data_IF_835094310313
#
_entry.id   IF_835094310313
#
_cell.length_a   1.000
_cell.length_b   1.000
_cell.length_c   1.000
_cell.angle_alpha   90.00
_cell.angle_beta   90.00
_cell.angle_gamma   90.00
#
_symmetry.space_group_name_H-M   'P 1'
#
loop_
_entity.id
_entity.type
_entity.pdbx_description
1 polymer ?
#
# COMPACT_ATOMS: atom_id res chain seq x y z
N UNK A 1 2.74 5.76 -15.89
CA UNK A 1 2.64 6.39 -14.65
C UNK A 1 4.65 5.98 -14.70
N UNK A 2 4.63 4.48 -13.92
CA UNK A 2 6.15 4.04 -13.36
C UNK A 2 7.18 5.06 -14.19
N UNK A 3 7.62 4.97 -15.43
CA UNK A 3 8.88 5.70 -16.12
C UNK A 3 8.54 7.26 -16.12
N UNK A 4 7.54 7.82 -15.28
CA UNK A 4 7.65 9.23 -15.47
C UNK A 4 9.39 9.71 -14.96
N UNK A 5 9.56 10.99 -15.55
CA UNK A 5 10.78 11.37 -14.60
C UNK A 5 10.79 11.64 -13.11
N UNK A 6 9.62 12.74 -12.85
CA UNK A 6 9.43 12.54 -11.57
C UNK A 6 9.78 11.53 -10.72
N UNK A 7 9.42 10.36 -11.03
CA UNK A 7 9.06 8.92 -10.31
C UNK A 7 10.62 8.07 -10.66
N UNK A 8 11.10 8.59 -11.11
CA UNK A 8 12.90 7.94 -11.19
C UNK A 8 13.22 8.23 -9.35
N UNK A 9 13.88 7.04 -9.22
CA UNK A 9 14.66 7.03 -8.48
C UNK A 9 13.58 6.63 -7.08
N UNK A 10 12.70 6.22 -7.29
CA UNK A 10 11.23 6.05 -6.70
C UNK A 10 10.70 5.03 -7.00
N UNK A 11 9.74 4.83 -7.99
CA UNK A 11 9.26 3.69 -8.75
C UNK A 11 10.81 2.61 -9.76
N UNK A 12 10.61 1.85 -10.06
CA UNK A 12 11.39 0.93 -11.20
C UNK A 12 10.78 1.29 -12.16
N UNK A 13 11.32 1.83 -13.39
CA UNK A 13 10.50 1.96 -14.54
C UNK A 13 10.07 0.87 -15.45
N UNK A 14 9.67 1.08 -16.16
CA UNK A 14 9.43 -0.36 -17.13
C UNK A 14 10.29 -0.26 -18.46
N UNK A 15 10.96 -1.32 -19.11
CA UNK A 15 11.75 -0.95 -19.91
C UNK A 15 11.67 -0.42 -21.16
N UNK A 16 12.29 0.44 -21.82
CA UNK A 16 11.57 0.81 -22.85
C UNK A 16 11.03 -0.46 -24.17
N UNK A 17 10.06 0.38 -25.01
CA UNK A 17 9.34 -0.64 -25.64
C UNK A 17 10.64 -1.04 -26.95
N UNK A 18 11.26 -2.45 -27.00
CA UNK A 18 12.06 -2.59 -28.11
C UNK A 18 11.42 -2.17 -29.28
N UNK A 19 12.38 -1.11 -29.85
CA UNK A 19 11.93 -0.49 -31.05
C UNK A 19 11.80 -1.58 -32.05
N UNK A 20 10.91 -0.94 -33.15
CA UNK A 20 10.93 -1.38 -34.48
C UNK A 20 12.01 -2.07 -35.47
N UNK A 21 12.35 -3.00 -36.05
CA UNK A 21 12.80 -3.66 -36.71
C UNK A 21 12.69 -2.35 -37.78
N UNK A 22 13.51 -1.29 -37.88
CA UNK A 22 13.60 -0.44 -38.95
C UNK A 22 12.77 -0.85 -40.02
N UNK A 23 11.57 -0.24 -40.27
CA UNK A 23 10.66 -0.01 -41.50
C UNK A 23 9.23 -0.17 -41.47
N UNK A 24 8.84 1.38 -40.24
CA UNK A 24 7.36 2.29 -40.65
C UNK A 24 7.00 2.97 -39.82
N UNK A 25 6.63 4.07 -40.35
CA UNK A 25 5.79 5.12 -40.40
C UNK A 25 5.67 5.52 -38.84
N UNK A 26 5.75 7.11 -39.20
CA UNK A 26 5.81 8.31 -37.77
C UNK A 26 4.01 8.09 -37.66
N UNK A 27 3.72 8.29 -36.24
CA UNK A 27 2.90 9.50 -35.21
C UNK A 27 2.68 9.27 -34.03
N UNK A 28 2.85 10.28 -33.93
CA UNK A 28 3.50 10.63 -31.97
C UNK A 28 2.17 10.16 -31.26
N UNK A 29 3.00 9.65 -30.40
CA UNK A 29 2.26 9.62 -28.41
C UNK A 29 3.15 9.25 -27.29
N UNK A 30 3.02 10.26 -26.46
CA UNK A 30 4.06 10.01 -25.36
C UNK A 30 3.92 8.57 -24.59
N UNK A 31 5.23 8.58 -24.40
CA UNK A 31 6.11 7.08 -24.10
C UNK A 31 5.09 6.40 -22.69
N UNK A 32 4.57 5.18 -23.27
CA UNK A 32 4.81 4.28 -22.09
C UNK A 32 5.10 2.99 -22.75
N UNK A 33 5.66 2.20 -21.45
CA UNK A 33 7.08 1.65 -22.48
C UNK A 33 6.27 -0.38 -22.75
N UNK A 34 5.49 0.41 -23.59
CA UNK A 34 4.49 -1.12 -24.02
C UNK A 34 4.64 -1.51 -25.74
N UNK A 35 5.31 -2.83 -25.56
CA UNK A 35 4.95 -3.63 -26.63
C UNK A 35 3.27 -3.92 -26.71
N UNK A 36 2.78 -4.54 -28.26
CA UNK A 36 1.87 -5.79 -28.16
C UNK A 36 2.07 -6.43 -28.56
N UNK A 37 1.82 -7.90 -27.75
CA UNK A 37 2.05 -9.04 -28.33
C UNK A 37 -0.12 -9.81 -28.52
N UNK A 38 0.02 -10.14 -29.64
CA UNK A 38 -1.38 -10.51 -30.40
C UNK A 38 -2.24 -9.76 -29.93
N UNK A 39 -2.13 -8.39 -29.97
CA UNK A 39 -3.09 -7.43 -29.81
C UNK A 39 -3.03 -7.34 -28.50
N UNK A 40 -2.44 -7.56 -27.65
CA UNK A 40 -2.46 -7.44 -25.96
C UNK A 40 -1.54 -6.21 -25.41
N UNK A 41 -1.63 -5.24 -25.12
CA UNK A 41 -1.07 -4.62 -24.35
C UNK A 41 -0.14 -5.52 -23.19
N UNK A 42 1.55 -5.44 -23.84
CA UNK A 42 2.39 -6.11 -22.54
C UNK A 42 3.68 -5.00 -22.16
N UNK A 43 3.99 -4.83 -20.91
CA UNK A 43 5.25 -4.04 -20.38
C UNK A 43 6.68 -5.44 -20.39
N UNK A 44 7.78 -4.60 -20.39
CA UNK A 44 8.63 -5.29 -19.77
C UNK A 44 9.31 -4.30 -18.78
N UNK A 45 9.82 -5.29 -17.82
CA UNK A 45 10.27 -4.74 -16.26
C UNK A 45 11.85 -4.94 -16.38
N UNK A 46 12.48 -4.28 -16.08
CA UNK A 46 14.09 -4.38 -15.30
C UNK A 46 13.68 -5.49 -13.95
N UNK A 47 14.97 -6.39 -14.08
CA UNK A 47 14.73 -7.66 -13.31
C UNK A 47 15.57 -7.22 -11.90
N UNK A 48 14.92 -7.03 -10.54
CA UNK A 48 15.24 -6.57 -9.55
C UNK A 48 15.71 -7.67 -8.18
N UNK A 49 16.63 -7.67 -7.24
CA UNK A 49 16.39 -8.34 -6.14
C UNK A 49 15.18 -8.09 -5.02
N UNK A 50 14.69 -8.88 -5.08
CA UNK A 50 13.47 -8.33 -4.17
C UNK A 50 13.80 -8.56 -2.61
N UNK A 51 13.26 -7.95 -1.68
CA UNK A 51 13.50 -8.00 -0.13
C UNK A 51 13.76 -9.64 0.83
N UNK A 52 14.40 -10.09 1.28
CA UNK A 52 14.74 -11.62 1.65
C UNK A 52 13.60 -11.48 2.55
N UNK A 53 12.82 -12.36 2.77
CA UNK A 53 11.79 -12.70 3.34
C UNK A 53 12.77 -13.72 4.78
N UNK A 54 13.74 -14.30 4.20
CA UNK A 54 14.65 -14.95 5.74
C UNK A 54 15.09 -14.49 6.14
N UNK A 55 15.51 -13.39 6.51
CA UNK A 55 16.10 -12.37 6.77
C UNK A 55 15.69 -11.20 7.37
N UNK A 56 14.22 -11.23 8.22
CA UNK A 56 13.21 -9.56 9.02
C UNK A 56 14.34 -9.04 9.06
N UNK A 57 15.46 -8.84 9.88
CA UNK A 57 16.43 -8.45 10.38
C UNK A 57 17.18 -7.35 9.57
N UNK A 58 17.42 -7.99 8.54
CA UNK A 58 17.53 -7.14 6.87
C UNK A 58 16.45 -6.44 6.16
N UNK A 59 15.28 -6.25 6.69
CA UNK A 59 14.13 -5.45 6.59
C UNK A 59 14.43 -4.12 5.77
N UNK A 60 14.34 -3.23 4.86
CA UNK A 60 14.84 -2.05 4.63
C UNK A 60 13.70 -1.13 4.93
N UNK A 61 13.36 -0.98 5.97
CA UNK A 61 12.54 -0.31 6.81
C UNK A 61 12.26 1.36 6.47
N UNK A 62 13.99 1.67 6.27
CA UNK A 62 14.31 2.95 6.04
C UNK A 62 13.99 3.61 4.98
N UNK A 63 14.77 2.67 4.42
CA UNK A 63 14.62 2.84 2.91
C UNK A 63 13.10 3.37 2.39
N UNK A 64 12.15 2.32 2.37
CA UNK A 64 11.12 1.87 2.24
C UNK A 64 9.92 3.73 2.43
N UNK A 65 10.04 3.76 3.86
CA UNK A 65 10.03 5.35 4.33
C UNK A 65 10.49 6.43 3.63
N UNK A 66 11.48 6.51 3.45
CA UNK A 66 12.28 7.43 2.56
C UNK A 66 11.32 7.46 0.58
N UNK A 67 11.70 6.09 0.31
CA UNK A 67 10.37 5.88 -1.20
C UNK A 67 9.37 6.25 -1.17
N UNK A 68 8.71 6.63 -0.17
CA UNK A 68 7.15 6.46 0.35
C UNK A 68 7.05 8.69 0.04
N UNK A 69 7.99 8.62 1.29
CA UNK A 69 8.23 10.29 1.46
C UNK A 69 8.26 11.20 0.10
N UNK A 70 9.18 10.11 -0.85
CA UNK A 70 9.59 10.89 -2.07
C UNK A 70 8.40 10.64 -2.65
N UNK A 71 7.80 9.70 -2.72
CA UNK A 71 6.62 9.18 -3.58
C UNK A 71 4.88 10.29 -3.41
N UNK A 72 4.68 10.50 -1.83
CA UNK A 72 4.04 10.99 -1.38
C UNK A 72 4.22 13.01 -1.60
N UNK A 73 5.33 13.43 -2.18
CA UNK A 73 5.84 14.66 -2.21
C UNK A 73 5.49 14.82 -3.82
N UNK A 74 5.34 13.87 -4.89
CA UNK A 74 5.69 14.31 -5.86
C UNK A 74 4.19 14.95 -6.69
N UNK A 75 4.31 16.55 -7.23
CA UNK A 75 3.07 17.45 -7.68
C UNK A 75 2.07 16.48 -8.51
N UNK A 76 0.89 16.09 -8.00
CA UNK A 76 0.10 15.03 -9.20
C UNK A 76 -0.38 15.60 -10.42
N UNK A 77 -0.39 17.28 -10.44
CA UNK A 77 -0.61 18.47 -11.37
C UNK A 77 0.47 18.20 -12.76
N UNK A 78 1.85 17.64 -12.23
CA UNK A 78 3.04 16.94 -13.01
C UNK A 78 2.82 16.14 -13.99
N UNK A 79 2.02 14.90 -13.60
CA UNK A 79 1.80 13.84 -13.76
C UNK A 79 0.29 13.46 -15.02
N UNK A 80 0.76 12.40 -15.97
CA UNK A 80 -0.13 12.39 -17.32
C UNK A 80 -1.52 11.70 -16.41
N UNK A 81 -2.26 12.72 -16.97
CA UNK A 81 -4.19 12.12 -16.53
C UNK A 81 -4.44 12.81 -14.83
N UNK A 82 -6.00 12.39 -15.19
CA UNK A 82 -6.77 12.20 -14.02
C UNK A 82 -6.18 10.65 -13.46
N UNK A 83 -5.40 10.80 -11.97
CA UNK A 83 -5.52 9.91 -11.19
C UNK A 83 -6.37 9.25 -10.34
N UNK A 84 -6.45 7.73 -10.60
CA UNK A 84 -7.33 7.00 -10.06
C UNK A 84 -7.65 7.68 -8.16
N UNK A 85 -8.81 7.47 -7.50
CA UNK A 85 -8.25 7.97 -5.95
C UNK A 85 -8.36 6.60 -5.73
N UNK A 86 -6.96 7.11 -4.41
CA UNK A 86 -6.31 5.36 -3.85
C UNK A 86 -7.42 4.48 -2.78
N UNK A 87 -7.60 3.50 -2.94
CA UNK A 87 -8.54 2.51 -2.90
C UNK A 87 -8.13 1.94 -1.58
N UNK A 88 -7.56 2.10 -0.43
CA UNK A 88 -7.61 1.77 1.25
C UNK A 88 -9.06 1.63 1.26
N UNK A 89 -9.76 2.48 1.40
CA UNK A 89 -11.02 2.38 2.23
C UNK A 89 -12.10 1.59 1.42
N UNK A 90 -12.24 1.39 -0.14
CA UNK A 90 -12.86 0.29 -0.70
C UNK A 90 -12.30 -0.91 -1.12
N UNK A 91 -10.87 -0.78 -1.04
CA UNK A 91 -10.04 -2.23 -0.43
C UNK A 91 -10.93 -2.90 0.68
N UNK A 92 -10.50 -2.09 1.87
CA UNK A 92 -11.14 -2.73 3.30
C UNK A 92 -13.02 -3.07 3.40
N UNK A 93 -13.67 -1.98 2.75
CA UNK A 93 -15.19 -2.41 2.37
C UNK A 93 -15.37 -3.41 1.62
N UNK A 94 -14.57 -4.03 0.68
CA UNK A 94 -14.50 -4.88 -0.39
C UNK A 94 -14.08 -6.36 0.79
N UNK A 95 -13.09 -6.32 1.52
CA UNK A 95 -12.58 -7.18 2.15
C UNK A 95 -13.97 -7.72 3.43
N UNK A 96 -14.29 -6.71 4.08
CA UNK A 96 -15.55 -6.48 5.37
C UNK A 96 -16.69 -7.53 4.33
N UNK A 97 -17.29 -7.18 3.29
CA UNK A 97 -18.14 -7.69 2.52
C UNK A 97 -17.82 -8.66 1.83
N UNK A 98 -16.68 -9.36 1.98
CA UNK A 98 -16.78 -11.28 1.74
C UNK A 98 -16.79 -11.72 2.87
N UNK A 99 -16.81 -11.26 4.10
CA UNK A 99 -17.36 -12.12 5.15
C UNK A 99 -19.75 -12.34 5.34
N UNK A 100 -19.96 -11.61 4.35
CA UNK A 100 -20.99 -12.11 3.68
C UNK A 100 -21.10 -13.62 3.50
N UNK A 101 -20.40 -14.05 2.61
CA UNK A 101 -20.67 -14.98 1.58
C UNK A 101 -19.93 -16.33 2.57
N UNK A 102 -19.52 -16.19 3.34
CA UNK A 102 -19.21 -17.30 4.68
C UNK A 102 -20.17 -17.90 5.99
N UNK A 103 -19.86 -18.86 6.21
CA UNK A 103 -20.79 -18.68 7.82
C UNK A 103 -20.36 -18.37 8.60
N UNK A 104 -21.49 -18.14 9.36
CA UNK A 104 -21.75 -17.10 10.40
C UNK A 104 -20.48 -17.42 12.04
N UNK A 105 -19.62 -16.97 12.21
CA UNK A 105 -18.69 -17.28 13.03
C UNK A 105 -18.24 -16.37 14.16
N UNK A 106 -17.63 -16.62 15.11
CA UNK A 106 -17.36 -15.60 16.34
C UNK A 106 -16.49 -14.62 16.14
N UNK A 107 -15.51 -14.41 15.29
CA UNK A 107 -14.41 -14.12 14.40
C UNK A 107 -15.17 -13.07 13.11
N UNK A 108 -16.05 -13.42 12.51
CA UNK A 108 -16.43 -12.35 11.61
C UNK A 108 -17.76 -11.54 12.18
N UNK A 109 -18.19 -12.02 13.20
CA UNK A 109 -18.75 -11.44 13.90
C UNK A 109 -18.05 -10.23 14.39
N UNK A 110 -16.88 -10.46 15.04
CA UNK A 110 -16.27 -9.73 15.63
C UNK A 110 -15.44 -8.69 14.78
N UNK A 111 -15.04 -9.14 14.06
CA UNK A 111 -14.89 -7.73 12.55
C UNK A 111 -15.61 -7.23 11.91
N UNK A 112 -17.14 -7.80 12.47
CA UNK A 112 -17.80 -6.91 12.01
C UNK A 112 -18.28 -6.08 12.53
N UNK A 113 -18.42 -6.51 13.88
CA UNK A 113 -18.42 -5.14 14.82
C UNK A 113 -17.42 -3.85 14.83
N UNK A 114 -16.04 -4.88 14.97
CA UNK A 114 -15.02 -3.40 14.75
C UNK A 114 -15.09 -2.63 13.23
N UNK A 115 -15.47 -3.18 12.06
CA UNK A 115 -15.71 -2.75 10.99
C UNK A 115 -16.88 -1.58 11.27
N UNK A 116 -17.81 -1.56 12.37
CA UNK A 116 -18.97 -1.02 12.68
C UNK A 116 -18.21 0.51 13.68
N UNK A 117 -17.41 0.49 14.43
CA UNK A 117 -16.16 1.41 14.99
C UNK A 117 -15.61 2.11 14.20
N UNK A 118 -15.48 2.32 12.62
CA UNK A 118 -14.82 3.07 11.92
C UNK A 118 -15.58 4.10 11.10
N UNK A 119 -15.18 4.98 11.28
CA UNK A 119 -15.53 6.27 10.67
C UNK A 119 -15.98 6.12 9.28
N UNK A 120 -17.21 6.63 8.72
CA UNK A 120 -17.61 6.24 7.70
C UNK A 120 -16.83 6.86 5.88
N UNK A 121 -16.27 7.87 5.94
CA UNK A 121 -15.00 8.15 5.68
C UNK A 121 -13.77 6.88 4.86
N UNK A 122 -13.53 5.97 6.28
CA UNK A 122 -12.95 4.92 6.31
C UNK A 122 -13.39 3.63 6.34
N UNK A 123 -14.69 3.48 5.73
CA UNK A 123 -15.44 2.52 5.00
C UNK A 123 -16.10 2.76 3.87
N UNK A 124 -15.48 3.53 3.18
CA UNK A 124 -16.46 4.14 1.81
C UNK A 124 -17.70 4.32 1.60
N UNK A 125 -18.14 4.76 2.71
CA UNK A 125 -19.52 5.11 2.77
C UNK A 125 -19.51 6.93 2.64
N UNK A 126 -18.62 7.39 2.74
CA UNK A 126 -18.71 9.11 2.55
C UNK A 126 -17.34 10.07 2.11
N UNK A 127 -17.10 10.82 1.92
CA UNK A 127 -15.85 11.50 1.69
C UNK A 127 -15.15 11.57 2.61
N UNK A 128 -13.64 11.68 2.62
CA UNK A 128 -12.82 12.21 3.45
C UNK A 128 -13.22 13.72 4.05
N UNK A 129 -13.23 13.75 4.82
CA UNK A 129 -13.95 15.16 5.73
C UNK A 129 -12.60 15.93 6.11
N UNK A 130 -11.52 16.08 5.78
CA UNK A 130 -10.46 17.09 6.19
C UNK A 130 -10.37 17.51 5.13
N UNK A 131 -9.24 18.55 4.55
CA UNK A 131 -8.65 19.18 3.69
C UNK A 131 -7.98 18.20 2.71
N UNK A 132 -8.41 18.42 1.58
CA UNK A 132 -7.48 17.08 0.90
C UNK A 132 -6.16 17.31 -0.02
N UNK A 133 -5.15 16.95 0.79
CA UNK A 133 -4.07 16.54 0.56
C UNK A 133 -4.30 15.29 -0.39
N UNK A 134 -4.02 15.85 -1.97
CA UNK A 134 -4.23 14.24 -2.98
C UNK A 134 -2.98 14.56 -2.70
N UNK A 135 -2.26 13.19 -2.23
CA UNK A 135 -0.91 12.89 -2.54
C UNK A 135 -0.79 11.70 -3.29
N UNK A 136 0.32 11.76 -3.89
CA UNK A 136 0.42 10.41 -5.10
C UNK A 136 0.76 9.34 -3.70
N UNK A 137 -0.56 7.95 -3.84
CA UNK A 137 -0.37 7.14 -3.17
C UNK A 137 -0.25 5.86 -3.69
N UNK A 138 0.76 4.91 -2.94
CA UNK A 138 1.31 3.97 -3.25
C UNK A 138 -0.17 2.42 -3.60
N UNK A 139 -0.98 2.71 -2.41
CA UNK A 139 -2.18 2.17 -2.63
C UNK A 139 -2.03 0.56 -1.97
N UNK A 140 -0.82 -0.36 -2.12
CA UNK A 140 -0.42 -1.19 -1.53
C UNK A 140 0.91 -1.64 -0.90
N UNK A 141 1.24 -1.09 -0.20
CA UNK A 141 2.74 -1.02 0.05
C UNK A 141 2.98 -1.94 0.75
N UNK A 142 4.10 -2.88 0.84
CA UNK A 142 4.38 -4.34 2.02
C UNK A 142 6.15 -4.60 1.19
N UNK A 143 6.45 -4.82 2.18
CA UNK A 143 8.26 -5.15 1.92
C UNK A 143 8.18 -6.23 0.58
N UNK A 144 7.37 -6.67 0.01
CA UNK A 144 7.52 -7.42 -0.97
C UNK A 144 7.41 -6.67 -2.50
N UNK A 145 7.06 -5.63 -2.05
CA UNK A 145 6.83 -4.16 -3.33
C UNK A 145 8.17 -3.40 -3.42
N UNK A 146 9.65 -3.77 -2.83
CA UNK A 146 10.70 -3.54 -3.10
C UNK A 146 11.56 -4.44 -3.57
N UNK A 147 12.14 -3.32 -4.83
CA UNK A 147 13.44 -4.44 -5.43
C UNK A 147 14.66 -3.41 -5.35
N UNK A 148 16.10 -4.17 -5.19
CA UNK A 148 16.95 -3.43 -5.55
C UNK A 148 17.52 -3.40 -7.13
N UNK A 149 17.69 -2.74 -7.91
CA UNK A 149 18.07 -2.68 -9.28
C UNK A 149 19.33 -1.58 -8.96
N UNK A 150 20.42 -1.50 -10.28
CA UNK A 150 20.51 -2.27 -10.77
C UNK A 150 21.24 -3.97 -10.08
N UNK A 151 21.21 -4.96 -10.34
CA UNK A 151 21.41 -6.00 -9.52
C UNK A 151 23.20 -5.95 -9.58
N UNK A 152 23.59 -6.50 -8.26
CA UNK A 152 23.29 -7.00 -7.05
C UNK A 152 22.89 -5.82 -5.78
N UNK A 153 23.64 -4.46 -6.27
CA UNK A 153 23.82 -3.60 -4.77
C UNK A 153 23.10 -2.57 -5.52
N UNK A 154 22.30 -2.48 -5.96
CA UNK A 154 21.59 -1.13 -6.59
C UNK A 154 20.61 -0.80 -5.51
N UNK A 155 20.18 0.71 -5.84
CA UNK A 155 18.96 1.17 -5.07
C UNK A 155 17.49 0.69 -4.76
N UNK A 156 17.26 0.77 -3.35
CA UNK A 156 15.90 0.38 -3.14
C UNK A 156 15.07 0.95 -5.01
N UNK A 157 13.43 0.40 -5.02
CA UNK A 157 12.80 0.77 -6.27
C UNK A 157 11.54 0.48 -5.39
N UNK A 158 10.03 0.84 -5.89
CA UNK A 158 8.83 0.62 -5.26
C UNK A 158 8.53 -0.18 -6.65
N UNK A 159 7.72 -1.02 -6.48
CA UNK A 159 6.97 -1.81 -7.69
C UNK A 159 5.65 -2.25 -7.75
N UNK A 160 4.80 -2.75 -8.55
CA UNK A 160 3.41 -2.60 -8.52
C UNK A 160 2.83 -1.70 -8.03
N UNK A 161 2.57 -0.86 -9.62
CA UNK A 161 1.95 0.62 -9.60
C UNK A 161 0.74 0.54 -9.84
N UNK A 162 0.13 -0.76 -9.65
CA UNK A 162 -1.38 -1.25 -10.21
C UNK A 162 -2.83 -0.32 -9.34
N UNK A 163 -1.75 -0.57 -8.07
CA UNK A 163 -2.80 0.36 -7.11
C UNK A 163 -2.35 1.90 -7.13
N UNK A 164 -1.70 2.86 -7.87
CA UNK A 164 -1.17 4.16 -7.52
C UNK A 164 -2.95 4.61 -7.71
N UNK A 165 -2.45 6.33 -6.83
CA UNK A 165 -3.68 6.58 -6.86
C UNK A 165 -3.64 8.08 -6.20
N UNK A 166 -4.49 8.40 -6.04
CA UNK A 166 -4.86 10.31 -5.05
C UNK A 166 -5.34 9.68 -3.82
N UNK A 167 -4.90 10.18 -2.65
CA UNK A 167 -5.76 10.81 -1.92
C UNK A 167 -4.33 10.47 0.06
N UNK A 168 -5.50 10.36 1.29
CA UNK A 168 -4.62 10.56 2.33
C UNK A 168 -3.23 9.87 2.02
N UNK A 169 -2.05 10.30 2.13
CA UNK A 169 -0.79 9.45 2.31
C UNK A 169 -0.91 8.38 3.42
N UNK A 170 -1.43 9.13 4.60
CA UNK A 170 -1.71 8.47 5.85
C UNK A 170 -2.10 6.60 6.02
N UNK A 171 -2.86 6.13 4.08
CA UNK A 171 -3.32 5.24 3.64
C UNK A 171 -1.54 4.30 3.80
N UNK A 172 -0.83 4.34 3.11
CA UNK A 172 -0.02 3.98 2.52
C UNK A 172 1.47 3.42 3.64
N UNK A 173 1.49 3.90 5.03
CA UNK A 173 1.57 4.25 6.13
C UNK A 173 0.93 3.01 7.28
N UNK A 174 -0.36 2.82 6.44
CA UNK A 174 -1.12 2.21 7.49
C UNK A 174 -0.92 0.82 7.84
N UNK A 175 0.01 -0.27 7.10
CA UNK A 175 0.28 -1.50 7.32
C UNK A 175 1.31 -1.18 8.46
N UNK A 176 2.51 -0.53 8.69
CA UNK A 176 3.44 -0.56 9.47
C UNK A 176 2.60 0.19 10.75
N UNK A 177 2.04 0.98 10.63
CA UNK A 177 0.87 1.54 11.85
C UNK A 177 0.52 0.05 12.29
N UNK A 178 -0.21 -0.53 12.16
CA UNK A 178 -0.85 -1.18 11.97
C UNK A 178 -0.32 -2.66 13.07
N UNK A 179 0.75 -3.18 12.22
CA UNK A 179 1.70 -4.42 12.82
C UNK A 179 1.86 -3.98 14.22
N UNK A 180 2.75 -2.53 14.54
CA UNK A 180 3.19 -2.15 15.35
C UNK A 180 2.39 -1.51 16.34
N UNK A 181 1.13 -1.10 16.04
CA UNK A 181 -0.51 -1.27 17.20
C UNK A 181 -0.78 -2.86 17.71
N UNK A 182 -0.91 -3.65 16.60
CA UNK A 182 -0.39 -5.09 16.90
C UNK A 182 -0.08 -5.52 17.81
N UNK A 183 1.24 -4.78 18.16
CA UNK A 183 2.54 -6.22 18.42
C UNK A 183 3.49 -6.78 18.01
N UNK A 184 3.37 -6.83 16.55
CA UNK A 184 3.54 -7.57 14.98
C UNK A 184 5.00 -6.70 14.44
N UNK A 185 5.42 -5.33 14.91
CA UNK A 185 5.85 -4.57 14.28
C UNK A 185 7.01 -4.42 15.42
N UNK A 186 8.63 -4.65 15.18
CA UNK A 186 9.28 -4.38 16.11
C UNK A 186 9.32 -2.78 16.87
N UNK A 187 9.52 -1.98 17.94
CA UNK A 187 9.39 -0.36 18.05
C UNK A 187 10.59 -0.03 17.75
N UNK A 188 11.63 -1.16 17.63
CA UNK A 188 12.56 -0.05 16.97
C UNK A 188 12.82 -0.06 15.11
N UNK A 189 12.11 -1.07 14.73
CA UNK A 189 11.72 -1.10 12.86
C UNK A 189 10.80 -0.17 13.01
N UNK A 190 9.65 0.52 13.50
CA UNK A 190 8.44 1.50 13.38
C UNK A 190 9.11 2.01 13.99
N UNK A 191 9.93 2.54 14.96
CA UNK A 191 10.61 4.39 15.06
C UNK A 191 11.80 4.58 14.26
N UNK A 192 12.51 3.80 13.34
CA UNK A 192 13.19 4.28 12.53
C UNK A 192 12.38 4.47 11.11
N UNK A 193 11.47 3.40 10.48
CA UNK A 193 10.56 3.91 9.71
C UNK A 193 10.27 5.32 9.75
N UNK A 194 9.82 5.81 10.74
CA UNK A 194 8.94 6.67 11.03
C UNK A 194 9.73 8.22 11.40
N UNK A 195 10.89 8.15 11.68
CA UNK A 195 12.16 8.59 11.96
C UNK A 195 12.36 9.23 10.50
N UNK A 196 12.79 7.96 9.31
CA UNK A 196 13.26 8.12 7.97
C UNK A 196 12.02 8.92 7.35
N UNK A 197 11.24 8.78 7.16
CA UNK A 197 9.86 9.44 6.92
C UNK A 197 9.53 10.63 6.82
N UNK A 198 9.81 10.87 8.29
CA UNK A 198 9.57 12.54 8.40
C UNK A 198 11.03 12.99 8.35
N UNK A 199 12.32 12.44 8.26
CA UNK A 199 13.52 13.31 7.85
C UNK A 199 13.19 13.38 5.73
N UNK A 200 12.63 12.44 5.38
CA UNK A 200 12.58 13.02 4.10
C UNK A 200 11.59 13.98 3.69
N UNK A 201 10.82 14.00 4.94
CA UNK A 201 9.64 15.60 4.49
C UNK A 201 8.36 14.77 4.24
N UNK A 202 8.10 13.39 4.71
CA UNK A 202 6.91 13.03 3.98
C UNK A 202 5.26 13.36 4.69
N UNK A 203 4.87 13.97 3.66
CA UNK A 203 3.72 14.95 4.47
C UNK A 203 2.39 13.85 5.35
N UNK A 204 2.20 13.10 5.51
CA UNK A 204 1.36 11.63 5.87
C UNK A 204 1.07 12.24 7.67
N UNK A 205 2.23 12.48 7.98
CA UNK A 205 2.57 12.77 9.33
C UNK A 205 2.92 13.96 9.80
N UNK A 206 2.45 14.98 10.98
CA UNK A 206 3.39 15.81 11.32
C UNK A 206 4.69 15.34 11.68
N UNK A 207 5.86 16.76 11.27
CA UNK A 207 7.48 16.26 11.14
C UNK A 207 7.69 15.93 12.56
N UNK A 208 6.84 16.47 13.70
CA UNK A 208 7.09 16.30 15.18
C UNK A 208 5.89 16.23 15.53
N UNK A 209 5.63 15.00 17.14
CA UNK A 209 4.75 15.15 17.83
C UNK A 209 4.74 13.63 17.49
N UNK A 210 3.00 13.45 17.85
CA UNK A 210 2.07 12.28 17.81
C UNK A 210 1.80 11.93 16.69
N UNK A 211 2.18 10.88 15.54
CA UNK A 211 1.36 10.51 14.29
C UNK A 211 0.50 9.82 14.56
N UNK A 212 -0.35 9.32 15.50
CA UNK A 212 -1.65 8.51 15.78
C UNK A 212 -3.16 9.12 14.99
N UNK A 213 -2.69 10.66 15.59
CA UNK A 213 -3.36 11.57 15.13
C UNK A 213 -3.83 11.76 13.52
N UNK A 214 -3.09 10.71 12.50
CA UNK A 214 -3.25 10.76 11.02
C UNK A 214 -3.38 9.33 10.68
N UNK A 215 -2.85 8.63 11.47
CA UNK A 215 -2.43 7.06 11.45
C UNK A 215 -3.35 6.38 11.62
N UNK A 216 -3.76 6.66 13.11
CA UNK A 216 -5.05 5.14 13.88
C UNK A 216 -6.20 5.14 13.35
N UNK A 217 -7.00 6.10 12.03
CA UNK A 217 -7.67 5.41 11.27
C UNK A 217 -7.66 4.43 10.15
N UNK A 218 -6.66 4.66 9.86
CA UNK A 218 -6.36 3.74 8.40
C UNK A 218 -5.45 2.86 9.03
N UNK A 219 -4.59 2.61 9.96
CA UNK A 219 -4.56 1.49 11.18
C UNK A 219 -5.36 0.37 10.84
N UNK A 220 -6.53 1.43 12.10
CA UNK A 220 -7.68 -0.03 12.29
C UNK A 220 -8.32 -0.51 11.36
N UNK A 221 -8.46 0.67 9.85
CA UNK A 221 -9.10 -0.32 9.28
C UNK A 221 -8.86 -1.33 8.25
N UNK A 222 -7.10 -1.11 7.92
CA UNK A 222 -6.17 -2.15 7.76
C UNK A 222 -5.88 -3.41 8.24
N UNK A 223 -6.40 -2.87 9.72
CA UNK A 223 -6.44 -4.72 10.93
C UNK A 223 -8.10 -4.98 10.16
N UNK A 224 -9.02 -4.52 10.24
CA UNK A 224 -10.05 -4.81 10.14
C UNK A 224 -10.01 -5.46 8.35
N UNK A 225 -9.68 -4.89 7.65
CA UNK A 225 -9.32 -5.26 6.14
C UNK A 225 -8.55 -6.71 6.33
N UNK A 226 -7.43 -7.00 7.08
CA UNK A 226 -6.63 -8.18 6.65
C UNK A 226 -6.91 -9.49 7.58
N UNK A 227 -7.87 -8.62 8.80
CA UNK A 227 -8.68 -9.78 9.68
C UNK A 227 -9.96 -10.46 8.74
N UNK A 228 -11.02 -9.85 8.17
CA UNK A 228 -11.57 -10.00 7.20
C UNK A 228 -11.04 -10.98 6.61
N UNK A 229 -10.10 -10.58 5.46
CA UNK A 229 -9.34 -11.46 4.43
C UNK A 229 -9.06 -12.78 4.72
N UNK A 230 -8.23 -12.84 6.27
CA UNK A 230 -8.00 -13.75 7.05
C UNK A 230 -9.29 -15.21 7.24
N UNK A 231 -9.95 -14.64 7.93
CA UNK A 231 -11.35 -14.95 8.03
C UNK A 231 -11.74 -15.53 7.12
N UNK A 232 -12.49 -14.84 5.76
CA UNK A 232 -12.75 -15.38 4.75
C UNK A 232 -12.21 -16.24 3.73
N UNK A 233 -10.61 -16.53 4.09
CA UNK A 233 -9.68 -17.75 3.26
C UNK A 233 -9.85 -18.43 4.11
N UNK A 234 -9.78 -18.75 5.70
CA UNK A 234 -9.96 -19.44 6.59
C UNK A 234 -10.74 -20.85 6.34
N UNK A 235 -12.16 -20.02 6.57
CA UNK A 235 -13.39 -20.31 6.45
C UNK A 235 -13.69 -21.30 5.23
N UNK A 236 -12.93 -20.59 3.79
CA UNK A 236 -13.12 -20.85 2.57
C UNK A 236 -12.30 -22.56 2.39
N UNK A 237 -11.47 -22.57 3.05
CA UNK A 237 -10.31 -23.25 2.87
C UNK A 237 -10.57 -24.74 4.45
N UNK A 238 -11.51 -24.41 4.69
CA UNK A 238 -12.27 -25.72 6.02
C UNK A 238 -11.13 -25.51 7.42
N UNK A 239 -10.23 -24.66 7.58
CA UNK A 239 -9.01 -25.13 8.31
C UNK A 239 -9.33 -23.54 9.21
N UNK A 240 -8.53 -23.29 10.78
CA UNK A 240 -8.45 -22.44 11.97
C UNK A 240 -7.34 -21.36 11.12
N UNK A 241 -7.78 -20.26 11.89
CA UNK A 241 -6.89 -19.27 12.13
C UNK A 241 -5.70 -19.40 12.16
N UNK A 242 -4.41 -18.79 11.78
CA UNK A 242 -2.94 -18.94 12.30
C UNK A 242 -3.24 -17.92 12.80
N UNK A 243 -1.21 -17.98 13.71
CA UNK A 243 -1.17 -17.23 14.53
C UNK A 243 -1.42 -15.64 14.57
N UNK A 244 -0.80 -15.56 12.80
CA UNK A 244 -1.15 -13.59 12.71
C UNK A 244 -2.60 -13.34 12.74
N UNK A 245 -3.28 -13.99 12.12
CA UNK A 245 -5.12 -13.88 11.64
C UNK A 245 -5.43 -14.00 12.75
N UNK A 246 -5.03 -14.79 13.99
CA UNK A 246 -5.87 -14.88 15.68
C UNK A 246 -5.39 -13.37 16.06
N UNK A 247 -4.20 -13.04 15.77
CA UNK A 247 -3.21 -11.42 16.65
C UNK A 247 -4.76 -10.52 15.75
N UNK A 248 -4.61 -10.65 14.85
CA UNK A 248 -5.61 -9.57 14.02
C UNK A 248 -6.87 -9.92 14.44
N UNK A 249 -7.57 -11.00 14.50
CA UNK A 249 -8.81 -10.57 15.10
C UNK A 249 -8.69 -10.23 16.79
N UNK A 250 -8.03 -10.68 17.44
CA UNK A 250 -7.83 -10.30 18.58
C UNK A 250 -7.74 -8.86 18.82
N UNK A 251 -7.14 -7.61 17.84
CA UNK A 251 -7.11 -6.22 17.31
C UNK A 251 -8.24 -6.09 17.35
N UNK A 252 -8.63 -6.35 16.14
CA UNK A 252 -10.20 -6.33 15.45
C UNK A 252 -11.26 -6.27 16.97
N UNK A 253 -11.27 -6.94 18.18
CA UNK A 253 -11.60 -7.21 19.71
C UNK A 253 -11.67 -5.73 19.97
N UNK A 254 -10.28 -5.30 20.16
CA UNK A 254 -9.87 -4.33 20.86
C UNK A 254 -10.65 -3.02 20.19
N UNK A 255 -10.48 -3.04 18.96
CA UNK A 255 -10.83 -1.84 18.12
C UNK A 255 -12.44 -1.61 18.66
N UNK A 256 -13.46 -2.93 18.17
CA UNK A 256 -15.03 -2.78 18.92
C UNK A 256 -15.25 -2.77 19.70
N UNK A 257 -14.26 -2.46 21.45
CA UNK A 257 -14.66 -1.68 22.70
C UNK A 257 -14.83 -0.60 23.02
N UNK A 258 -13.52 0.17 21.47
CA UNK A 258 -13.46 1.80 21.70
C UNK A 258 -14.75 2.61 21.76
N UNK A 259 -14.92 3.43 22.52
CA UNK A 259 -16.63 4.06 22.73
C UNK A 259 -16.45 4.75 21.72
#
# INVERSE_FOLDING_TARGET
>A
MAGHPLLRGVLLAPLPPAGPSAEAGREGAAGSGGGAVRGRPVTAWPYGVPVDRHDPAAAPWAEAAVLLARLHSVPEAALPGPLPPMRGPAKAALAVARLRGIADSAEARTVRRAWRRLPAWARDEAPYPGPAPAALCHGDLHLGQLVRHPVPDGDWLLIDVDDLGTGPAAWDLARPAMWFAAGLLAPEAWALFLAAYRAAGGPAVPESGDPWAQLDVPARALAVQTAAIGVAKAARDGRDLDEAETELVATCARIAQLE
#
